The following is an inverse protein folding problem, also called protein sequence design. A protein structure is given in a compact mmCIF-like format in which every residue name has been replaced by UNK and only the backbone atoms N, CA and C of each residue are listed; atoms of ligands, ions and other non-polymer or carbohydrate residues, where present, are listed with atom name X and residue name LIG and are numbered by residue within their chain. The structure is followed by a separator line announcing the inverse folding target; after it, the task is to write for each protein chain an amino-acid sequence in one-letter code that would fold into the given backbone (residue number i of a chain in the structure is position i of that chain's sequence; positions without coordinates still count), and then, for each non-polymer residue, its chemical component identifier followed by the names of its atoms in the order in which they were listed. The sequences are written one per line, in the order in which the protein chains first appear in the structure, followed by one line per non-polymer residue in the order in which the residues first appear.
data_IF_054600799238
#
_entry.id   IF_054600799238
#
_cell.length_a   1.000
_cell.length_b   1.000
_cell.length_c   1.000
_cell.angle_alpha   90.00
_cell.angle_beta   90.00
_cell.angle_gamma   90.00
#
_symmetry.space_group_name_H-M   'P 1'
#
loop_
_entity.id
_entity.type
_entity.pdbx_description
1 polymer ?
#
# COMPACT_ATOMS: atom_id res chain seq x y z
N UNK A 1 -19.38 54.49 68.95
CA UNK A 1 -20.36 53.29 68.15
C UNK A 1 -19.32 54.06 66.69
N UNK A 2 -18.24 53.08 66.00
CA UNK A 2 -17.92 53.11 64.83
C UNK A 2 -18.12 52.22 64.67
N UNK A 3 -18.63 52.63 62.71
CA UNK A 3 -18.70 51.12 62.19
C UNK A 3 -17.81 50.45 61.50
N UNK A 4 -18.32 48.90 61.63
CA UNK A 4 -17.42 47.88 61.40
C UNK A 4 -16.96 48.39 59.09
N UNK A 5 -16.05 48.31 58.60
CA UNK A 5 -16.08 48.35 57.30
C UNK A 5 -15.25 47.07 57.00
N UNK A 6 -16.37 46.23 56.28
CA UNK A 6 -16.16 44.75 55.78
C UNK A 6 -14.97 45.22 54.65
N UNK A 7 -14.34 44.78 54.53
CA UNK A 7 -13.37 44.57 53.45
C UNK A 7 -13.76 43.18 52.30
N UNK A 8 -14.03 43.25 51.56
CA UNK A 8 -14.42 42.75 50.22
C UNK A 8 -13.14 42.44 49.74
N UNK A 9 -12.60 41.18 50.27
CA UNK A 9 -11.53 40.59 49.50
C UNK A 9 -12.51 39.90 47.88
N UNK A 10 -11.20 40.40 47.15
CA UNK A 10 -11.61 39.96 45.32
C UNK A 10 -11.04 38.30 45.31
N UNK A 11 -12.25 37.68 45.07
CA UNK A 11 -12.50 36.64 44.50
C UNK A 11 -11.32 36.25 43.29
N UNK A 12 -10.16 35.54 44.06
CA UNK A 12 -9.95 35.03 42.55
C UNK A 12 -10.63 34.43 41.49
N UNK A 13 -10.37 35.05 40.02
CA UNK A 13 -11.22 34.22 38.98
C UNK A 13 -10.44 32.56 38.80
N UNK A 14 -11.54 32.02 39.28
CA UNK A 14 -11.17 30.18 38.79
C UNK A 14 -11.45 29.85 37.49
N UNK A 15 -10.20 30.14 36.69
CA UNK A 15 -9.85 30.34 35.20
C UNK A 15 -10.38 28.74 35.35
N UNK A 16 -10.62 27.61 35.51
CA UNK A 16 -11.49 26.61 35.01
C UNK A 16 -11.33 26.46 33.58
N UNK A 17 -10.41 26.24 32.68
CA UNK A 17 -10.26 26.13 31.22
C UNK A 17 -11.14 24.91 31.14
N UNK A 18 -12.03 25.29 30.21
CA UNK A 18 -13.33 24.39 30.02
C UNK A 18 -12.83 23.98 28.86
N UNK A 19 -13.49 22.31 28.74
CA UNK A 19 -13.00 21.51 27.72
C UNK A 19 -13.21 22.01 25.79
N UNK A 20 -14.10 22.97 25.92
CA UNK A 20 -14.33 23.84 25.08
C UNK A 20 -13.40 24.97 24.24
N UNK A 21 -12.58 25.22 25.06
CA UNK A 21 -11.63 26.17 25.17
C UNK A 21 -10.68 25.31 24.04
N UNK A 22 -10.25 23.95 24.97
CA UNK A 22 -9.35 23.35 23.95
C UNK A 22 -10.00 22.84 22.58
N UNK A 23 -11.02 22.51 21.91
CA UNK A 23 -11.76 22.52 20.48
C UNK A 23 -10.84 22.31 19.97
N UNK A 24 -10.70 23.55 19.42
CA UNK A 24 -9.61 24.18 18.39
C UNK A 24 -8.85 23.73 18.18
N UNK A 25 -7.35 24.10 18.93
CA UNK A 25 -6.40 23.30 18.81
C UNK A 25 -6.06 22.33 18.74
N UNK A 26 -7.77 20.96 19.21
CA UNK A 26 -7.45 19.80 19.47
C UNK A 26 -7.81 19.19 17.97
N UNK A 27 -8.64 20.09 17.14
CA UNK A 27 -8.99 20.15 15.91
C UNK A 27 -8.10 20.56 15.06
N UNK A 28 -7.37 21.28 14.76
CA UNK A 28 -5.91 21.77 14.54
C UNK A 28 -4.91 20.48 14.39
N UNK A 29 -4.74 20.60 16.15
CA UNK A 29 -3.45 18.97 16.06
C UNK A 29 -3.87 17.87 15.04
N UNK A 30 -5.42 17.41 14.94
CA UNK A 30 -5.92 16.16 14.21
C UNK A 30 -5.36 16.69 12.42
N UNK A 31 -6.05 17.77 12.29
CA UNK A 31 -5.85 18.01 11.18
C UNK A 31 -3.67 18.41 10.46
N UNK A 32 -3.47 18.73 11.34
CA UNK A 32 -2.04 18.58 11.23
C UNK A 32 -1.10 17.33 11.22
N UNK A 33 -1.45 16.07 12.07
CA UNK A 33 -1.52 14.85 11.79
C UNK A 33 -2.12 13.94 10.48
N UNK A 34 -3.25 14.44 10.04
CA UNK A 34 -3.71 14.17 8.91
C UNK A 34 -2.58 14.43 8.02
N UNK A 35 -2.20 15.67 7.57
CA UNK A 35 -1.25 16.25 6.29
C UNK A 35 0.03 15.54 6.37
N UNK A 36 0.11 15.49 8.09
CA UNK A 36 1.67 14.60 7.87
C UNK A 36 1.69 13.44 7.45
N UNK A 37 0.98 12.19 7.73
CA UNK A 37 0.30 11.09 7.62
C UNK A 37 0.17 11.13 6.08
N UNK A 38 -0.35 12.15 5.50
CA UNK A 38 -0.64 12.40 4.13
C UNK A 38 0.36 12.22 3.19
N UNK A 39 0.96 13.28 3.83
CA UNK A 39 2.56 14.17 3.24
C UNK A 39 3.87 12.75 3.11
N UNK A 40 3.53 12.33 4.26
CA UNK A 40 4.86 11.10 4.64
C UNK A 40 4.54 9.84 3.64
N UNK A 41 3.17 9.48 3.49
CA UNK A 41 2.73 8.36 2.76
C UNK A 41 2.91 8.77 1.16
N UNK A 42 2.66 10.66 0.38
CA UNK A 42 3.05 10.41 -0.51
C UNK A 42 4.36 10.23 -1.14
N UNK A 43 5.40 10.73 -0.17
CA UNK A 43 6.55 10.60 -0.21
C UNK A 43 7.56 8.79 -0.36
N UNK A 44 7.07 8.20 1.06
CA UNK A 44 7.33 6.75 0.58
C UNK A 44 7.05 6.27 -1.30
N UNK A 45 5.89 6.61 -1.56
CA UNK A 45 5.61 6.34 -2.75
C UNK A 45 6.28 7.08 -3.64
N UNK A 46 7.16 7.81 -3.59
CA UNK A 46 7.85 8.81 -4.59
C UNK A 46 9.30 8.57 -4.94
N UNK A 47 10.08 7.97 -3.76
CA UNK A 47 11.34 7.84 -3.36
C UNK A 47 11.82 6.70 -4.44
N UNK A 48 11.38 5.88 -5.05
CA UNK A 48 11.66 4.62 -6.04
C UNK A 48 12.10 5.41 -7.33
N UNK A 49 13.67 4.96 -7.61
CA UNK A 49 14.29 5.59 -8.78
C UNK A 49 13.50 5.31 -10.03
N UNK A 50 12.94 5.91 -11.02
CA UNK A 50 12.64 5.19 -12.02
C UNK A 50 14.25 5.15 -13.05
N UNK A 51 14.52 4.16 -13.66
CA UNK A 51 15.58 3.99 -14.64
C UNK A 51 14.78 3.28 -15.43
N UNK A 52 15.24 3.53 -17.05
CA UNK A 52 14.98 2.86 -18.21
C UNK A 52 16.04 2.32 -18.97
N UNK A 53 15.74 1.18 -19.40
CA UNK A 53 15.93 0.04 -20.05
C UNK A 53 15.73 -1.12 -21.01
N UNK A 54 15.93 -1.72 -21.86
CA UNK A 54 15.12 -2.66 -22.66
C UNK A 54 15.14 -3.92 -22.21
N UNK A 55 16.10 -4.03 -20.91
CA UNK A 55 16.55 -5.14 -20.23
C UNK A 55 16.02 -5.13 -18.80
N UNK A 56 15.45 -6.22 -18.14
CA UNK A 56 15.23 -5.76 -16.75
C UNK A 56 16.54 -5.63 -15.93
N UNK A 57 16.07 -4.75 -15.02
CA UNK A 57 17.37 -4.55 -14.07
C UNK A 57 17.21 -5.67 -12.61
N UNK A 58 18.16 -6.78 -12.50
CA UNK A 58 18.44 -7.30 -11.23
C UNK A 58 18.54 -6.81 -10.21
N UNK A 59 17.70 -6.88 -9.25
CA UNK A 59 18.00 -5.67 -8.01
C UNK A 59 17.92 -6.77 -6.19
N UNK A 60 18.86 -6.73 -5.59
CA UNK A 60 18.64 -7.14 -4.48
C UNK A 60 18.49 -6.16 -3.50
N UNK A 61 18.36 -4.84 -3.51
CA UNK A 61 18.50 -3.93 -3.00
C UNK A 61 16.99 -3.65 -2.16
N UNK A 62 16.14 -3.76 -2.78
CA UNK A 62 14.16 -3.91 -2.87
C UNK A 62 14.35 -5.44 -1.80
N UNK A 63 15.30 -5.97 -2.06
CA UNK A 63 14.83 -7.17 -1.25
C UNK A 63 14.52 -7.08 0.52
N UNK A 64 12.81 -7.28 0.72
CA UNK A 64 12.28 -7.49 2.14
C UNK A 64 11.83 -6.53 2.08
N UNK A 65 11.23 -5.79 1.31
CA UNK A 65 10.04 -4.68 1.51
C UNK A 65 8.85 -5.74 1.54
N UNK A 66 8.11 -5.87 1.94
CA UNK A 66 6.60 -6.56 1.47
C UNK A 66 5.82 -5.44 0.68
N UNK A 67 4.93 -6.23 -0.24
CA UNK A 67 3.98 -5.60 -0.95
C UNK A 67 3.02 -5.16 -0.13
N UNK A 68 2.39 -4.12 -0.18
CA UNK A 68 1.21 -3.27 0.57
C UNK A 68 -0.03 -4.09 0.24
N UNK A 69 -0.48 -4.44 -1.27
CA UNK A 69 -1.37 -5.41 -2.15
C UNK A 69 -0.43 -6.03 -3.30
N UNK A 70 -0.87 -6.89 -4.04
CA UNK A 70 -0.47 -8.08 -4.62
C UNK A 70 -1.35 -7.92 -5.87
N UNK A 71 -1.23 -7.43 -6.92
CA UNK A 71 -1.69 -7.49 -7.98
C UNK A 71 -2.04 -8.76 -8.70
N UNK A 72 -0.96 -9.80 -8.74
CA UNK A 72 -1.05 -10.99 -9.67
C UNK A 72 0.18 -11.78 -8.76
N UNK A 73 0.32 -13.12 -8.73
CA UNK A 73 1.14 -14.06 -8.41
C UNK A 73 1.49 -15.34 -9.60
N UNK A 74 2.31 -15.27 -9.61
CA UNK A 74 2.26 -16.12 -10.78
C UNK A 74 3.61 -17.36 -11.07
N UNK A 75 2.89 -18.85 -10.84
CA UNK A 75 4.47 -19.73 -10.48
C UNK A 75 4.81 -20.02 -12.00
N UNK A 76 6.50 -20.19 -11.97
CA UNK A 76 6.97 -20.74 -13.22
C UNK A 76 8.41 -21.75 -12.78
N UNK A 77 8.09 -22.51 -13.22
CA UNK A 77 9.25 -23.58 -12.68
C UNK A 77 9.78 -23.44 -11.25
N UNK A 78 10.72 -23.19 -10.86
CA UNK A 78 11.35 -23.43 -9.28
C UNK A 78 10.69 -21.91 -8.38
N UNK A 79 10.38 -20.66 -9.34
CA UNK A 79 9.86 -19.70 -8.91
C UNK A 79 8.55 -18.74 -8.57
N UNK A 80 8.56 -17.98 -7.53
CA UNK A 80 7.19 -17.14 -7.85
C UNK A 80 7.55 -15.91 -8.16
N UNK A 81 7.03 -15.55 -8.75
CA UNK A 81 6.73 -14.10 -9.23
C UNK A 81 5.49 -13.48 -9.12
N UNK A 82 5.84 -12.04 -8.33
CA UNK A 82 5.07 -11.17 -7.33
C UNK A 82 4.72 -9.90 -8.04
N UNK A 83 3.75 -9.59 -8.21
CA UNK A 83 3.65 -8.29 -9.15
C UNK A 83 2.84 -7.36 -8.18
N UNK A 84 3.29 -6.66 -7.33
CA UNK A 84 2.58 -5.66 -6.27
C UNK A 84 1.65 -4.50 -7.32
N UNK A 85 0.52 -4.39 -6.34
CA UNK A 85 -0.44 -3.72 -6.99
C UNK A 85 -0.19 -2.10 -6.62
N UNK A 86 0.97 -1.60 -5.84
CA UNK A 86 1.06 -0.25 -5.47
C UNK A 86 2.18 0.16 -6.15
N UNK A 87 3.08 -0.70 -7.29
CA UNK A 87 4.72 -0.34 -7.76
C UNK A 87 4.11 -0.94 -9.27
N UNK A 88 4.29 0.17 -10.23
CA UNK A 88 4.63 -0.22 -11.58
C UNK A 88 5.73 -0.40 -11.79
N UNK A 89 6.17 -1.33 -12.30
CA UNK A 89 7.18 -1.40 -12.90
C UNK A 89 8.22 -2.13 -12.32
N UNK A 90 8.24 -3.19 -11.32
CA UNK A 90 8.63 -4.04 -10.74
C UNK A 90 7.82 -5.25 -10.19
N UNK A 91 9.02 -6.74 -10.80
CA UNK A 91 8.10 -7.95 -10.14
C UNK A 91 9.30 -8.30 -8.98
N UNK A 92 8.84 -9.16 -8.19
CA UNK A 92 9.58 -9.65 -6.71
C UNK A 92 9.37 -10.89 -7.18
N UNK A 93 10.65 -11.83 -7.08
CA UNK A 93 10.85 -13.35 -7.49
C UNK A 93 11.51 -13.74 -5.98
N UNK A 94 10.83 -14.80 -5.73
CA UNK A 94 10.96 -15.66 -4.52
C UNK A 94 11.28 -17.45 -4.90
N UNK A 95 11.58 -17.75 -4.33
CA UNK A 95 11.75 -19.51 -4.36
C UNK A 95 10.16 -20.16 -3.84
N UNK A 96 9.93 -21.27 -4.37
CA UNK A 96 8.51 -22.15 -3.81
C UNK A 96 8.10 -22.38 -2.29
N UNK A 97 9.16 -22.09 -1.75
CA UNK A 97 9.63 -22.10 -0.07
C UNK A 97 9.62 -20.34 0.35
N UNK A 98 8.92 -19.76 -0.24
CA UNK A 98 9.12 -18.48 -0.32
C UNK A 98 10.25 -17.75 0.52
N UNK A 99 11.46 -17.97 -0.30
CA UNK A 99 12.69 -17.09 0.48
C UNK A 99 13.02 -15.95 -1.02
N UNK A 100 12.94 -15.12 -0.56
CA UNK A 100 13.29 -13.49 -1.46
C UNK A 100 14.55 -14.28 -1.90
N UNK A 101 14.44 -14.05 -3.47
CA UNK A 101 16.06 -14.29 -4.29
C UNK A 101 16.23 -12.94 -4.81
N UNK A 102 15.10 -12.05 -5.70
CA UNK A 102 15.85 -10.62 -6.47
C UNK A 102 14.57 -10.51 -6.86
N UNK A 103 14.47 -8.52 -7.52
CA UNK A 103 13.48 -8.15 -7.74
C UNK A 103 13.71 -8.08 -9.26
N UNK A 104 12.79 -7.82 -10.24
CA UNK A 104 13.07 -7.38 -11.69
C UNK A 104 12.27 -6.31 -11.73
N UNK A 105 13.31 -5.15 -12.54
CA UNK A 105 12.76 -4.18 -12.66
C UNK A 105 12.82 -3.54 -13.83
N UNK A 106 11.25 -3.19 -14.01
CA UNK A 106 10.79 -2.79 -15.78
C UNK A 106 11.04 -1.66 -15.51
N UNK A 107 11.74 -1.06 -16.32
CA UNK A 107 12.00 0.62 -16.16
C UNK A 107 10.82 1.59 -17.75
N UNK A 108 9.79 1.93 -17.11
CA UNK A 108 8.40 2.59 -17.71
C UNK A 108 8.43 3.77 -16.97
N UNK A 109 8.29 4.97 -17.73
CA UNK A 109 8.06 5.75 -17.19
C UNK A 109 6.34 5.55 -16.68
N UNK A 110 5.80 4.96 -17.02
CA UNK A 110 4.15 5.50 -17.44
C UNK A 110 3.58 3.92 -16.83
N UNK A 111 2.44 4.77 -16.11
CA UNK A 111 1.67 4.16 -15.05
C UNK A 111 0.64 3.16 -15.93
N UNK A 112 0.68 1.63 -16.48
CA UNK A 112 0.19 1.23 -17.15
C UNK A 112 -0.58 -0.01 -16.25
N UNK A 113 -1.06 -1.21 -17.32
CA UNK A 113 -1.45 -2.16 -16.84
C UNK A 113 -0.10 -3.26 -16.93
N UNK A 114 0.62 -3.46 -16.00
CA UNK A 114 1.60 -4.67 -16.31
C UNK A 114 0.86 -6.47 -16.10
N UNK A 115 1.22 -7.67 -16.97
CA UNK A 115 0.43 -8.77 -17.19
C UNK A 115 1.76 -9.60 -17.24
N UNK A 116 1.37 -10.68 -15.85
CA UNK A 116 2.04 -11.61 -15.91
C UNK A 116 1.66 -12.83 -16.01
N UNK A 117 2.50 -13.77 -16.96
CA UNK A 117 1.59 -15.32 -17.40
C UNK A 117 3.19 -16.41 -17.31
N UNK A 118 2.82 -17.53 -17.71
CA UNK A 118 3.97 -18.38 -17.50
C UNK A 118 3.41 -19.87 -18.21
N UNK A 119 4.27 -20.17 -18.55
CA UNK A 119 3.86 -22.02 -19.10
C UNK A 119 5.01 -22.77 -18.92
N UNK A 120 4.89 -24.05 -18.11
CA UNK A 120 6.31 -24.55 -17.69
C UNK A 120 7.14 -23.47 -16.53
N UNK A 121 8.33 -23.59 -17.04
CA UNK A 121 9.28 -22.95 -16.38
C UNK A 121 9.72 -21.53 -17.07
N UNK A 122 8.62 -21.14 -17.78
CA UNK A 122 9.24 -19.93 -18.98
C UNK A 122 7.80 -19.08 -17.94
N UNK A 123 8.36 -17.97 -17.43
CA UNK A 123 7.72 -16.31 -17.32
C UNK A 123 7.94 -15.73 -18.11
N UNK A 124 6.53 -15.04 -18.16
CA UNK A 124 6.64 -14.09 -19.32
C UNK A 124 6.05 -12.64 -18.69
N UNK A 125 6.73 -11.42 -18.79
CA UNK A 125 6.42 -10.14 -18.42
C UNK A 125 5.75 -9.44 -19.37
N UNK A 126 4.80 -8.91 -19.34
CA UNK A 126 4.33 -7.70 -20.18
C UNK A 126 4.00 -6.71 -20.00
N UNK A 127 4.94 -5.84 -20.52
CA UNK A 127 4.27 -4.54 -19.84
C UNK A 127 3.35 -3.32 -20.80
N UNK A 128 3.35 -2.00 -20.43
CA UNK A 128 2.36 -1.13 -21.09
C UNK A 128 2.57 -1.12 -22.60
N UNK A 129 3.76 -1.44 -22.91
CA UNK A 129 4.08 -0.73 -24.63
C UNK A 129 3.87 -1.86 -25.41
N UNK A 130 3.27 -3.04 -24.12
CA UNK A 130 3.39 -4.67 -24.99
C UNK A 130 4.00 -5.02 -25.54
N UNK A 131 4.98 -4.78 -25.30
CA UNK A 131 6.50 -5.33 -25.13
C UNK A 131 6.22 -6.91 -23.95
N UNK A 132 6.78 -8.24 -24.77
CA UNK A 132 6.90 -8.94 -23.82
C UNK A 132 8.55 -9.04 -23.51
N UNK A 133 8.91 -9.26 -22.26
CA UNK A 133 10.08 -9.88 -21.21
C UNK A 133 10.14 -11.53 -20.91
N UNK A 134 10.79 -12.12 -21.47
CA UNK A 134 11.15 -13.72 -21.37
C UNK A 134 12.06 -14.41 -20.69
N UNK A 135 11.47 -14.94 -19.47
CA UNK A 135 12.26 -15.52 -18.80
C UNK A 135 12.41 -17.06 -18.56
N UNK A 136 13.17 -17.40 -18.22
CA UNK A 136 13.28 -19.38 -18.43
C UNK A 136 14.27 -19.11 -16.80
N UNK A 137 13.70 -20.64 -15.94
CA UNK A 137 14.43 -20.51 -14.96
C UNK A 137 15.06 -19.57 -13.99
N UNK A 138 14.16 -18.04 -14.14
CA UNK A 138 14.78 -16.86 -12.94
C UNK A 138 15.95 -16.18 -13.88
N UNK A 139 16.28 -16.76 -14.88
CA UNK A 139 17.15 -16.43 -16.07
C UNK A 139 16.41 -15.68 -17.17
N UNK A 140 16.64 -14.20 -17.46
CA UNK A 140 16.46 -13.14 -18.94
C UNK A 140 16.84 -13.72 -20.13
N UNK A 141 16.19 -14.32 -20.91
CA UNK A 141 16.06 -14.64 -22.10
C UNK A 141 16.10 -13.70 -23.36
N UNK A 142 14.94 -13.10 -23.53
CA UNK A 142 15.07 -12.33 -24.81
C UNK A 142 13.80 -11.12 -24.26
N UNK A 143 14.00 -10.01 -25.27
CA UNK A 143 12.73 -9.72 -25.49
C UNK A 143 11.98 -9.41 -26.27
N UNK A 144 10.58 -9.35 -26.17
CA UNK A 144 9.78 -9.40 -28.19
C UNK A 144 8.66 -8.42 -27.47
N UNK A 145 8.80 -8.46 -29.07
CA UNK A 145 7.43 -6.93 -29.54
C UNK A 145 6.22 -7.91 -29.97
N UNK A 146 5.21 -7.16 -28.92
CA UNK A 146 3.61 -7.64 -28.65
C UNK A 146 3.84 -8.63 -30.05
N UNK A 147 3.61 -7.66 -31.22
CA UNK A 147 3.04 -9.01 -32.61
C UNK A 147 3.65 -9.93 -32.45
N UNK A 148 5.43 -10.25 -32.44
CA UNK A 148 5.88 -11.36 -32.19
C UNK A 148 5.24 -12.30 -31.61
N UNK A 149 5.41 -11.68 -30.17
CA UNK A 149 5.20 -12.74 -29.04
C UNK A 149 3.92 -13.63 -29.35
N UNK A 150 2.49 -12.68 -29.93
CA UNK A 150 1.21 -13.65 -30.02
C UNK A 150 1.56 -14.54 -30.86
N UNK A 151 2.54 -14.16 -31.79
CA UNK A 151 2.38 -15.24 -33.51
C UNK A 151 3.49 -16.40 -32.33
N UNK A 152 4.64 -16.21 -31.86
CA UNK A 152 5.68 -16.81 -31.22
C UNK A 152 4.97 -18.04 -30.02
N UNK A 153 4.46 -17.30 -29.07
CA UNK A 153 3.92 -17.85 -28.26
C UNK A 153 1.69 -17.80 -27.50
N UNK A 154 1.59 -18.66 -28.85
CA UNK A 154 -0.20 -18.36 -29.00
C UNK A 154 -1.06 -18.79 -28.10
N UNK A 155 -0.02 -19.94 -27.34
CA UNK A 155 -1.07 -20.38 -25.95
C UNK A 155 -0.70 -19.82 -24.51
N UNK A 156 -0.39 -18.43 -24.58
CA UNK A 156 0.18 -17.86 -23.50
C UNK A 156 -1.07 -16.96 -23.34
N UNK A 157 -1.57 -17.08 -22.27
CA UNK A 157 -2.99 -16.17 -22.02
C UNK A 157 -2.00 -14.28 -21.41
N UNK A 158 -1.64 -14.02 -21.88
CA UNK A 158 -0.96 -12.34 -22.05
C UNK A 158 -2.03 -11.84 -21.46
N UNK A 159 -3.21 -11.54 -21.37
CA UNK A 159 -4.30 -10.47 -20.99
C UNK A 159 -5.09 -11.29 -19.68
N UNK A 160 -3.95 -12.35 -18.79
CA UNK A 160 -4.84 -13.11 -17.59
C UNK A 160 -4.42 -12.44 -16.68
N UNK A 161 -5.40 -12.02 -15.91
CA UNK A 161 -5.11 -11.02 -14.75
C UNK A 161 -5.54 -12.15 -13.24
N UNK A 162 -5.40 -13.13 -13.42
CA UNK A 162 -5.61 -14.23 -12.43
C UNK A 162 -4.52 -14.49 -11.87
N UNK A 163 -3.80 -14.46 -11.00
CA UNK A 163 -3.12 -15.45 -10.31
C UNK A 163 -3.43 -17.23 -10.67
N UNK A 164 -1.76 -17.63 -10.62
CA UNK A 164 -1.63 -19.09 -10.61
C UNK A 164 -2.49 -19.31 -9.59
N UNK A 165 -4.05 -20.60 -10.54
CA UNK A 165 -4.35 -20.92 -9.29
C UNK A 165 -3.65 -21.85 -8.12
N UNK A 166 -4.18 -22.02 -7.02
CA UNK A 166 -3.96 -22.16 -5.46
C UNK A 166 -3.12 -21.43 -5.09
N UNK A 167 -3.05 -20.27 -4.95
CA UNK A 167 -2.11 -19.44 -4.80
C UNK A 167 -3.48 -18.37 -3.98
N UNK A 168 -3.25 -18.16 -2.24
CA UNK A 168 -4.60 -17.36 -1.64
C UNK A 168 -3.47 -16.63 -0.59
N UNK A 169 -4.18 -15.18 -0.71
CA UNK A 169 -3.36 -14.10 0.85
C UNK A 169 -4.67 -14.50 1.56
N UNK A 170 -4.32 -14.88 2.82
CA UNK A 170 -4.93 -14.62 3.99
C UNK A 170 -4.21 -14.00 4.98
N UNK A 171 -5.42 -13.04 5.18
CA UNK A 171 -4.93 -11.47 6.60
C UNK A 171 -3.14 -10.87 5.32
N UNK A 172 -2.51 -11.11 6.00
CA UNK A 172 -1.01 -10.61 5.92
C UNK A 172 -0.03 -12.28 5.54
N UNK A 173 -0.61 -13.08 5.25
CA UNK A 173 0.29 -14.90 4.62
C UNK A 173 -0.16 -14.80 3.65
N UNK A 174 0.62 -15.61 2.78
CA UNK A 174 0.55 -16.11 1.61
C UNK A 174 0.45 -17.88 1.65
N UNK A 175 -0.13 -17.90 1.37
CA UNK A 175 -1.28 -19.96 1.65
C UNK A 175 -1.09 -20.75 0.24
N UNK A 176 0.07 -21.47 -0.01
CA UNK A 176 -0.54 -22.57 -0.71
C UNK A 176 -1.61 -23.57 -0.77
N UNK A 177 -2.55 -23.53 -1.79
CA UNK A 177 -3.69 -23.99 -1.84
C UNK A 177 -4.28 -25.03 -2.43
N UNK A 178 -4.17 -27.03 -2.15
CA UNK A 178 -4.38 -27.36 -3.25
C UNK A 178 -5.89 -28.17 -2.69
N UNK A 179 -6.10 -29.04 -3.30
CA UNK A 179 -7.40 -30.37 -2.96
C UNK A 179 -7.37 -30.89 -1.15
N UNK A 180 -6.05 -31.39 -1.08
CA UNK A 180 -5.83 -32.16 0.01
C UNK A 180 -5.14 -31.69 1.51
N UNK A 181 -4.58 -30.01 0.43
CA UNK A 181 -3.17 -29.35 1.83
C UNK A 181 -3.39 -28.43 1.63
N UNK A 182 -3.57 -27.42 2.60
CA UNK A 182 -2.94 -26.12 2.69
C UNK A 182 -1.53 -25.77 3.40
N UNK A 183 -0.73 -25.22 2.87
CA UNK A 183 0.80 -24.58 3.27
C UNK A 183 0.83 -23.36 3.31
N UNK A 184 1.49 -22.83 4.29
CA UNK A 184 2.12 -21.77 4.69
C UNK A 184 3.14 -21.44 3.67
N UNK A 185 3.45 -20.89 2.76
CA UNK A 185 4.72 -20.30 2.61
C UNK A 185 5.11 -19.35 2.13
N UNK A 186 4.27 -18.02 3.01
CA UNK A 186 5.54 -17.13 3.35
C UNK A 186 4.12 -16.38 4.75
N UNK A 187 4.80 -16.06 5.69
CA UNK A 187 4.14 -15.12 6.72
C UNK A 187 4.40 -14.00 6.43
N UNK A 188 3.54 -13.06 7.05
CA UNK A 188 3.78 -11.56 6.74
C UNK A 188 4.13 -11.30 5.28
N UNK A 189 3.75 -11.67 4.74
CA UNK A 189 3.66 -11.49 3.10
C UNK A 189 3.30 -10.15 2.66
N UNK A 190 2.17 -9.57 2.83
CA UNK A 190 1.78 -8.53 2.79
C UNK A 190 1.76 -7.73 4.01
N UNK A 191 2.25 -6.38 3.99
CA UNK A 191 2.37 -5.59 4.91
C UNK A 191 1.18 -4.51 5.29
N UNK A 192 0.95 -4.91 6.40
CA UNK A 192 0.09 -4.13 7.00
C UNK A 192 0.00 -2.46 6.77
N UNK A 193 -0.88 -1.78 6.02
CA UNK A 193 -0.79 -0.63 5.21
C UNK A 193 -1.39 -0.11 7.06
N UNK A 194 -0.51 0.03 8.24
CA UNK A 194 -1.19 1.29 9.13
C UNK A 194 -1.07 2.24 8.90
N UNK A 195 -0.60 3.05 8.03
CA UNK A 195 -1.02 4.20 7.61
C UNK A 195 -2.51 4.49 7.24
N UNK A 196 -2.92 3.64 6.43
CA UNK A 196 -4.45 3.74 5.69
C UNK A 196 -5.37 3.42 6.79
N UNK A 197 -4.93 2.92 8.46
CA UNK A 197 -5.68 2.62 9.20
C UNK A 197 -5.82 3.69 9.70
N UNK A 198 -4.91 4.57 10.25
CA UNK A 198 -4.03 5.54 10.88
C UNK A 198 -4.95 6.75 9.91
N UNK A 199 -5.22 6.80 8.90
CA UNK A 199 -6.02 7.71 8.06
C UNK A 199 -7.35 7.37 8.08
N UNK A 200 -8.24 6.39 7.98
CA UNK A 200 -9.87 5.64 8.50
C UNK A 200 -9.98 6.21 9.55
N UNK A 201 -8.93 6.33 11.09
CA UNK A 201 -9.38 6.39 12.45
C UNK A 201 -9.32 8.01 12.73
N UNK A 202 -8.35 8.88 11.63
CA UNK A 202 -8.04 9.87 11.91
C UNK A 202 -9.36 10.97 10.95
N UNK A 203 -9.38 10.15 10.09
CA UNK A 203 -11.20 10.70 9.25
C UNK A 203 -12.61 10.34 10.28
N UNK A 204 -12.74 9.34 11.07
CA UNK A 204 -13.83 8.97 11.71
C UNK A 204 -13.71 10.31 12.81
N UNK A 205 -12.42 9.99 14.00
CA UNK A 205 -12.35 11.30 14.69
C UNK A 205 -12.97 12.95 14.25
N UNK A 206 -11.85 12.76 13.24
CA UNK A 206 -12.37 14.31 12.37
C UNK A 206 -14.34 14.36 12.42
N UNK A 207 -14.32 13.65 11.59
CA UNK A 207 -16.37 13.56 11.62
C UNK A 207 -16.57 14.05 13.00
N UNK A 208 -16.05 12.84 13.79
CA UNK A 208 -17.08 12.97 15.56
C UNK A 208 -17.00 14.12 16.05
N UNK A 209 -15.79 14.71 16.10
CA UNK A 209 -15.20 16.17 16.12
C UNK A 209 -16.25 17.49 15.58
N UNK A 210 -16.08 17.29 14.44
CA UNK A 210 -17.05 18.01 13.82
C UNK A 210 -18.37 17.95 14.45
N UNK A 211 -18.96 17.15 14.31
CA UNK A 211 -20.64 16.66 14.60
C UNK A 211 -20.72 17.49 16.24
N UNK A 212 -19.47 17.21 16.74
CA UNK A 212 -19.76 17.42 18.42
C UNK A 212 -19.48 19.06 18.50
N UNK A 213 -19.02 19.70 17.70
CA UNK A 213 -18.78 21.39 17.87
C UNK A 213 -20.10 22.14 17.27
N UNK A 214 -20.72 21.08 15.99
CA UNK A 214 -22.21 21.40 15.32
C UNK A 214 -22.96 21.31 16.28
N UNK A 215 -23.02 20.36 17.11
CA UNK A 215 -24.05 20.04 18.81
C UNK A 215 -23.84 21.33 19.36
N UNK A 216 -22.90 22.02 19.58
CA UNK A 216 -22.80 23.13 20.68
C UNK A 216 -23.00 24.20 20.31
N UNK A 217 -22.68 24.48 18.96
CA UNK A 217 -23.56 25.81 18.22
C UNK A 217 -24.98 25.68 18.28
N UNK A 218 -25.17 24.46 17.81
CA UNK A 218 -27.31 24.81 18.08
C UNK A 218 -27.25 24.79 19.44
N UNK A 219 -27.12 24.33 20.32
CA UNK A 219 -27.11 24.44 21.58
C UNK A 219 -27.04 25.52 22.24
N UNK A 220 -26.32 26.37 21.84
CA UNK A 220 -25.53 27.83 21.94
C UNK A 220 -26.63 29.09 21.73
N UNK A 221 -27.14 28.90 20.13
CA UNK A 221 -27.76 29.41 19.49
C UNK A 221 -29.37 29.68 20.29
N UNK A 222 -29.90 27.91 20.61
CA UNK A 222 -31.46 27.76 21.34
C UNK A 222 -31.39 28.77 22.74
N UNK A 223 -30.41 28.68 23.44
CA UNK A 223 -30.47 29.32 24.74
C UNK A 223 -30.12 31.11 25.18
N UNK A 224 -29.83 31.63 23.31
CA UNK A 224 -29.95 33.12 23.00
C UNK A 224 -31.28 33.70 23.09
#
# INVERSE_FOLDING_TARGET
MRPHKTEHTPGKPNHNLTLDEFRPYLLFLLLCILIISSVRSARERSEEPVRFSQKPVFSTEFGGRKPYAVAQIIEAGEYLYVLPSDHAGFVQVYDLKGSYQHSLFFLEETKGVFRMAAEGDTFYFRNQSSDVFVFRNGEFIEYVQWKTARERFPHVDFERRSSTPGYVIRGTDLWRVSVDREELVMADFVRFDASFAVQCITAIVSIGALWLVAGWIKRKRMNR
#
